data_IF_612406560760
#
_entry.id   IF_612406560760
#
_cell.length_a   1.000
_cell.length_b   1.000
_cell.length_c   1.000
_cell.angle_alpha   90.00
_cell.angle_beta   90.00
_cell.angle_gamma   90.00
#
_symmetry.space_group_name_H-M   'P 1'
#
loop_
_entity.id
_entity.type
_entity.pdbx_description
1 polymer ?
#
# COMPACT_ATOMS: atom_id res chain seq x y z
N UNK A 1 -0.17 -6.87 3.88
CA UNK A 1 0.14 -7.51 5.15
C UNK A 1 -0.67 -8.69 5.34
N UNK A 2 -1.81 -8.54 5.26
CA UNK A 2 -2.97 -9.97 5.19
C UNK A 2 -2.51 -11.04 3.94
N UNK A 3 -2.00 -10.07 2.69
CA UNK A 3 -2.18 -10.74 1.16
C UNK A 3 -0.43 -11.36 1.69
N UNK A 4 0.75 -10.77 2.24
CA UNK A 4 1.81 -11.53 2.37
C UNK A 4 1.99 -12.52 3.36
N UNK A 5 0.99 -12.58 4.68
CA UNK A 5 0.76 -13.71 5.23
C UNK A 5 -0.02 -14.73 4.98
N UNK A 6 -0.98 -14.64 3.78
CA UNK A 6 -1.51 -15.50 2.94
C UNK A 6 -0.36 -16.17 2.18
N UNK A 7 0.46 -15.67 1.40
CA UNK A 7 1.30 -15.79 0.28
C UNK A 7 2.85 -16.59 1.35
N UNK A 8 2.85 -16.52 2.64
CA UNK A 8 3.67 -17.20 3.63
C UNK A 8 3.71 -18.24 3.93
N UNK A 9 2.54 -18.79 3.60
CA UNK A 9 2.02 -20.03 4.79
C UNK A 9 2.98 -21.52 3.90
N UNK A 10 3.62 -21.58 2.81
CA UNK A 10 4.25 -21.88 1.87
C UNK A 10 5.80 -21.92 1.83
N UNK A 11 6.34 -20.80 2.24
CA UNK A 11 7.61 -20.62 1.92
C UNK A 11 8.41 -20.01 3.05
N UNK A 12 9.52 -20.64 2.96
CA UNK A 12 10.48 -20.23 3.94
C UNK A 12 10.82 -19.07 4.67
N UNK A 13 10.97 -18.66 5.79
CA UNK A 13 11.74 -17.65 6.76
C UNK A 13 12.61 -16.90 5.69
N UNK A 14 13.86 -17.73 5.42
CA UNK A 14 14.93 -17.25 4.40
C UNK A 14 14.18 -16.57 3.03
N UNK A 15 13.21 -17.15 2.27
CA UNK A 15 12.95 -16.95 1.22
C UNK A 15 12.00 -15.62 1.44
N UNK A 16 11.02 -15.36 2.47
CA UNK A 16 10.27 -14.55 2.73
C UNK A 16 10.99 -13.34 3.26
N UNK A 17 11.93 -13.68 3.64
CA UNK A 17 13.17 -12.16 3.99
C UNK A 17 13.53 -11.81 2.79
N UNK A 18 14.48 -12.39 2.03
CA UNK A 18 14.59 -12.28 0.37
C UNK A 18 14.14 -11.59 -0.16
N UNK A 19 12.73 -12.12 -0.71
CA UNK A 19 11.47 -11.53 -0.90
C UNK A 19 11.23 -10.41 -0.86
N UNK A 20 10.89 -9.77 0.55
CA UNK A 20 10.69 -8.49 1.28
C UNK A 20 12.02 -7.60 1.00
N UNK A 21 12.99 -8.17 1.24
CA UNK A 21 14.04 -7.37 0.84
C UNK A 21 14.26 -6.67 -0.62
N UNK A 22 14.08 -7.25 -1.24
CA UNK A 22 13.77 -7.17 -2.88
C UNK A 22 12.86 -6.27 -3.30
N UNK A 23 11.71 -6.71 -2.91
CA UNK A 23 10.17 -5.71 -2.98
C UNK A 23 10.34 -4.35 -2.41
N UNK A 24 10.84 -3.99 -1.29
CA UNK A 24 10.94 -3.09 0.01
C UNK A 24 11.67 -1.94 -1.14
N UNK A 25 12.90 -2.78 -1.03
CA UNK A 25 14.73 -1.91 -1.97
C UNK A 25 13.99 -1.82 -2.74
N UNK A 26 13.64 -2.46 -4.02
CA UNK A 26 13.23 -1.80 -5.51
C UNK A 26 11.96 -0.92 -5.07
N UNK A 27 10.99 -0.89 -4.08
CA UNK A 27 9.61 0.04 -4.26
C UNK A 27 10.46 1.79 -3.70
N UNK A 28 11.02 1.57 -2.85
CA UNK A 28 12.24 2.78 -1.95
C UNK A 28 12.85 3.58 -3.31
N UNK A 29 14.04 2.68 -4.24
CA UNK A 29 14.19 2.94 -5.22
C UNK A 29 13.55 3.69 -6.68
N UNK A 30 12.07 3.07 -6.25
CA UNK A 30 11.37 3.72 -7.37
C UNK A 30 10.55 4.86 -6.75
N UNK A 31 10.46 5.07 -5.49
CA UNK A 31 10.10 6.30 -4.66
C UNK A 31 10.81 7.22 -4.52
N UNK A 32 12.01 6.93 -4.58
CA UNK A 32 13.17 8.03 -4.64
C UNK A 32 13.13 8.84 -6.41
N UNK A 33 12.97 7.73 -7.50
CA UNK A 33 12.54 8.27 -8.63
C UNK A 33 11.55 8.87 -9.07
N UNK A 34 10.90 8.79 -8.27
CA UNK A 34 9.04 9.20 -8.36
C UNK A 34 9.70 10.74 -7.73
N UNK A 35 10.09 11.37 -7.02
CA UNK A 35 10.41 12.31 -5.93
C UNK A 35 11.35 12.81 -6.40
N UNK A 36 12.40 12.51 -6.94
CA UNK A 36 13.35 12.90 -8.38
C UNK A 36 12.29 13.99 -9.12
N UNK A 37 11.94 13.16 -9.75
CA UNK A 37 11.24 13.75 -11.08
C UNK A 37 10.10 14.56 -10.68
N UNK A 38 9.07 14.38 -9.56
CA UNK A 38 8.54 15.14 -8.84
C UNK A 38 9.44 16.65 -8.64
N UNK A 39 10.27 16.54 -8.22
CA UNK A 39 11.16 18.01 -7.39
C UNK A 39 11.10 18.96 -9.39
N UNK A 40 11.66 18.27 -10.09
CA UNK A 40 11.73 18.82 -11.79
C UNK A 40 10.26 19.74 -12.25
N UNK A 41 9.22 18.89 -12.06
CA UNK A 41 7.75 19.48 -12.45
C UNK A 41 7.52 21.04 -11.70
N UNK A 42 7.78 21.32 -10.84
CA UNK A 42 7.69 22.74 -10.54
C UNK A 42 6.02 22.88 -10.13
N UNK A 43 5.25 22.03 -9.71
CA UNK A 43 4.09 21.74 -8.85
C UNK A 43 2.65 21.85 -9.72
N UNK A 44 1.69 20.42 -9.24
CA UNK A 44 0.97 20.26 -10.09
C UNK A 44 1.14 18.48 -10.88
N UNK A 45 1.00 17.77 -10.55
CA UNK A 45 0.63 16.39 -11.29
C UNK A 45 -0.06 16.64 -12.84
N UNK A 46 0.39 16.93 -13.69
CA UNK A 46 0.24 16.21 -15.10
C UNK A 46 0.98 15.40 -15.80
N UNK A 47 0.18 14.48 -16.38
CA UNK A 47 0.86 13.40 -16.88
C UNK A 47 1.80 13.59 -18.38
N UNK A 48 0.81 14.72 -19.22
CA UNK A 48 1.36 15.33 -20.06
C UNK A 48 2.89 16.02 -20.01
N UNK A 49 2.77 16.90 -18.83
CA UNK A 49 3.78 17.89 -18.86
C UNK A 49 5.26 16.67 -17.94
N UNK A 50 4.92 15.81 -17.36
CA UNK A 50 5.71 15.18 -16.97
C UNK A 50 6.52 14.26 -17.84
N UNK A 51 5.79 13.84 -18.85
CA UNK A 51 5.67 13.08 -20.06
C UNK A 51 7.34 13.75 -21.17
N UNK A 52 6.95 15.41 -21.02
CA UNK A 52 7.87 16.24 -21.53
C UNK A 52 9.14 16.79 -20.89
N UNK A 53 8.92 16.68 -19.80
CA UNK A 53 10.26 17.07 -18.47
C UNK A 53 11.14 15.95 -19.10
N UNK A 54 10.47 14.27 -18.94
CA UNK A 54 11.43 13.13 -18.52
C UNK A 54 12.17 13.32 -20.23
N UNK A 55 10.85 13.72 -21.44
CA UNK A 55 11.73 13.52 -22.75
C UNK A 55 12.84 14.72 -23.08
N UNK A 56 12.50 15.83 -22.36
CA UNK A 56 13.85 16.69 -22.81
C UNK A 56 14.86 16.32 -21.73
N UNK A 57 15.15 15.73 -20.43
CA UNK A 57 16.12 15.82 -20.04
C UNK A 57 16.85 14.81 -20.30
N UNK A 58 15.62 13.33 -20.86
CA UNK A 58 16.21 11.78 -20.69
C UNK A 58 16.23 11.37 -22.11
N UNK A 59 15.77 12.35 -23.03
CA UNK A 59 15.27 12.07 -24.41
C UNK A 59 14.12 11.43 -24.93
N UNK A 60 13.90 11.17 -25.80
CA UNK A 60 12.88 10.60 -26.91
C UNK A 60 12.39 9.16 -26.33
N UNK A 61 12.86 8.26 -25.81
CA UNK A 61 12.49 7.38 -25.09
C UNK A 61 11.55 7.51 -24.16
N UNK A 62 12.39 8.22 -23.08
CA UNK A 62 11.38 8.42 -21.65
C UNK A 62 10.09 8.51 -21.69
N UNK A 63 9.50 9.09 -22.69
CA UNK A 63 8.18 9.17 -22.56
C UNK A 63 7.30 7.87 -22.86
N UNK A 64 7.95 7.24 -23.36
CA UNK A 64 7.16 5.57 -23.68
C UNK A 64 7.69 4.93 -22.57
N UNK A 65 8.78 4.92 -21.59
CA UNK A 65 9.22 4.27 -20.73
C UNK A 65 7.90 4.55 -19.73
N UNK A 66 7.60 5.94 -19.43
CA UNK A 66 6.89 6.73 -18.52
C UNK A 66 5.42 5.39 -19.04
N UNK A 67 4.66 5.62 -19.75
CA UNK A 67 3.69 5.35 -20.55
C UNK A 67 3.54 3.79 -19.92
N UNK A 68 4.91 3.04 -20.30
CA UNK A 68 4.90 1.44 -19.43
C UNK A 68 5.24 0.92 -18.53
N UNK A 69 5.65 1.97 -18.01
CA UNK A 69 5.32 2.07 -16.19
C UNK A 69 4.36 2.27 -15.67
N UNK A 70 3.56 3.27 -16.37
CA UNK A 70 2.62 3.65 -15.26
C UNK A 70 1.23 2.70 -15.80
N UNK A 71 1.33 1.94 -17.26
CA UNK A 71 0.61 0.93 -17.10
C UNK A 71 0.56 -0.44 -16.46
N UNK A 72 2.22 -0.60 -16.32
CA UNK A 72 2.26 -2.02 -15.79
C UNK A 72 1.32 -1.58 -13.94
N UNK A 73 2.29 -0.31 -13.26
CA UNK A 73 1.68 0.10 -12.21
C UNK A 73 0.34 -0.05 -11.97
N UNK A 74 -0.08 0.48 -12.67
CA UNK A 74 -1.92 0.43 -12.86
C UNK A 74 -2.47 -0.92 -13.01
N UNK A 75 -2.20 -1.85 -13.90
CA UNK A 75 -2.03 -3.41 -14.53
C UNK A 75 -2.10 -4.25 -13.15
N UNK A 76 -0.94 -4.08 -12.27
CA UNK A 76 -0.56 -4.86 -11.28
C UNK A 76 -1.61 -4.14 -10.07
N UNK A 77 -1.62 -3.22 -9.64
CA UNK A 77 -2.66 -2.63 -8.48
C UNK A 77 -4.25 -3.04 -8.96
N UNK A 78 -4.39 -3.43 -10.19
CA UNK A 78 -5.69 -3.94 -10.67
C UNK A 78 -6.45 -5.23 -10.19
N UNK A 79 -4.94 -6.18 -10.38
CA UNK A 79 -5.14 -7.19 -9.69
C UNK A 79 -5.14 -7.80 -8.18
N UNK A 80 -4.26 -7.07 -7.68
CA UNK A 80 -3.95 -6.83 -6.03
C UNK A 80 -5.12 -6.59 -5.24
N UNK A 81 -5.52 -5.63 -5.50
CA UNK A 81 -6.47 -4.72 -4.56
C UNK A 81 -8.08 -5.25 -4.70
N UNK A 82 -8.51 -6.14 -5.54
CA UNK A 82 -9.73 -7.03 -5.78
C UNK A 82 -9.09 -8.75 -4.66
N UNK A 83 -7.90 -9.25 -5.10
CA UNK A 83 -7.53 -9.99 -4.30
C UNK A 83 -7.55 -9.98 -2.57
N UNK A 84 -6.46 -8.48 -2.78
CA UNK A 84 -6.39 -7.98 -0.72
C UNK A 84 -7.62 -8.04 -0.29
N UNK A 85 -8.64 -7.37 -1.10
CA UNK A 85 -10.20 -7.49 -0.79
C UNK A 85 -11.05 -8.07 -0.47
N UNK A 86 -10.62 -9.68 -1.61
CA UNK A 86 -11.29 -10.61 -1.14
C UNK A 86 -10.94 -11.96 -0.35
N UNK A 87 -9.89 -11.93 0.09
CA UNK A 87 -8.78 -12.47 1.14
C UNK A 87 -9.73 -11.96 2.44
N UNK A 88 -9.88 -10.50 2.47
CA UNK A 88 -10.03 -9.58 3.92
C UNK A 88 -11.47 -10.33 3.94
N UNK A 89 -11.94 -10.04 3.38
CA UNK A 89 -13.94 -10.05 3.34
C UNK A 89 -14.02 -11.49 3.21
N UNK A 90 -13.19 -12.78 3.17
CA UNK A 90 -13.09 -14.03 3.32
C UNK A 90 -12.93 -13.90 5.14
N UNK A 91 -11.57 -13.65 5.50
CA UNK A 91 -11.37 -13.38 7.02
C UNK A 91 -12.42 -12.88 7.61
N UNK A 92 -13.01 -12.11 7.46
CA UNK A 92 -14.43 -11.23 8.46
C UNK A 92 -15.51 -11.83 7.97
N UNK A 93 -15.88 -12.67 7.17
CA UNK A 93 -17.27 -12.56 6.72
C UNK A 93 -17.81 -14.19 6.94
N UNK A 94 -16.65 -14.92 6.57
CA UNK A 94 -16.95 -16.27 5.85
C UNK A 94 -15.39 -17.17 6.22
N UNK A 95 -15.81 -17.91 7.60
CA UNK A 95 -14.54 -18.78 7.64
C UNK A 95 -15.12 -19.99 6.27
N UNK A 96 -14.08 -20.47 5.61
CA UNK A 96 -14.04 -21.74 4.46
C UNK A 96 -14.83 -21.17 3.38
N UNK A 97 -14.95 -19.89 3.33
CA UNK A 97 -14.91 -19.08 1.64
C UNK A 97 -13.35 -19.96 0.84
N UNK A 98 -13.22 -20.66 -0.21
CA UNK A 98 -12.98 -21.12 -1.04
C UNK A 98 -12.34 -20.15 -2.60
N UNK A 99 -11.14 -19.91 -3.02
CA UNK A 99 -11.17 -18.94 -3.73
C UNK A 99 -12.23 -19.06 -5.26
N UNK A 100 -12.57 -20.18 -5.15
CA UNK A 100 -13.76 -20.70 -6.53
C UNK A 100 -14.91 -20.52 -5.93
N UNK A 101 -15.22 -20.04 -4.52
CA UNK A 101 -16.59 -20.28 -3.99
C UNK A 101 -17.18 -18.40 -4.68
N UNK A 102 -18.01 -18.63 -5.16
CA UNK A 102 -18.82 -17.20 -5.71
C UNK A 102 -19.01 -16.08 -5.10
N UNK A 103 -18.68 -16.37 -3.68
CA UNK A 103 -18.58 -14.93 -2.95
C UNK A 103 -16.97 -14.47 -3.25
N UNK A 104 -16.33 -15.75 -2.87
CA UNK A 104 -15.52 -14.68 -3.26
C UNK A 104 -14.88 -13.72 -3.91
N UNK A 105 -15.23 -14.75 -5.47
CA UNK A 105 -14.92 -13.85 -6.76
C UNK A 105 -16.10 -12.52 -6.83
N UNK A 106 -17.40 -12.47 -6.32
CA UNK A 106 -18.39 -11.80 -6.08
C UNK A 106 -17.47 -10.36 -5.69
N UNK A 107 -16.27 -10.57 -4.60
CA UNK A 107 -16.04 -9.41 -4.44
C UNK A 107 -14.69 -8.90 -4.98
N UNK A 108 -13.97 -9.76 -5.20
CA UNK A 108 -13.24 -9.55 -6.54
C UNK A 108 -13.34 -8.87 -7.81
N UNK A 109 -14.75 -9.57 -7.75
CA UNK A 109 -15.16 -8.55 -9.28
C UNK A 109 -15.56 -7.33 -9.09
N UNK A 110 -16.42 -7.25 -7.87
CA UNK A 110 -16.97 -5.58 -7.42
C UNK A 110 -16.08 -4.69 -7.00
N UNK A 111 -14.43 -5.02 -6.75
CA UNK A 111 -13.39 -3.80 -6.87
C UNK A 111 -13.25 -3.65 -7.97
N UNK A 112 -13.15 -5.22 -8.60
CA UNK A 112 -12.14 -4.57 -10.23
C UNK A 112 -13.54 -3.66 -10.88
N UNK A 113 -14.54 -4.05 -11.07
CA UNK A 113 -15.76 -3.07 -11.51
C UNK A 113 -15.42 -1.70 -10.90
N UNK A 114 -15.28 -1.51 -9.69
CA UNK A 114 -15.77 -0.35 -9.27
C UNK A 114 -14.16 0.41 -10.01
N UNK A 115 -13.39 -0.07 -9.49
CA UNK A 115 -12.15 0.84 -10.21
C UNK A 115 -12.05 0.66 -11.85
N UNK A 116 -12.86 -0.26 -12.97
CA UNK A 116 -12.67 0.01 -13.96
C UNK A 116 -13.68 1.31 -14.30
N UNK A 117 -15.16 1.23 -13.43
CA UNK A 117 -16.19 2.63 -13.55
C UNK A 117 -15.21 3.83 -13.49
N UNK A 118 -14.44 3.89 -12.56
CA UNK A 118 -14.05 5.45 -12.20
C UNK A 118 -12.64 5.76 -13.09
N UNK A 119 -12.08 4.60 -13.53
CA UNK A 119 -11.48 4.63 -14.54
C UNK A 119 -11.37 5.26 -15.79
N UNK A 120 -12.71 4.66 -16.49
CA UNK A 120 -13.76 5.07 -17.47
C UNK A 120 -14.60 6.65 -17.67
N UNK A 121 -15.22 6.75 -16.48
CA UNK A 121 -15.62 7.89 -16.10
C UNK A 121 -14.71 9.03 -16.66
N UNK A 122 -13.36 8.99 -16.03
CA UNK A 122 -12.26 10.12 -15.64
C UNK A 122 -12.64 10.62 -14.25
N UNK A 123 -13.35 10.45 -13.20
CA UNK A 123 -13.56 10.70 -12.57
C UNK A 123 -12.86 10.42 -11.42
N UNK A 124 -12.10 11.45 -10.63
CA UNK A 124 -11.00 11.59 -9.66
C UNK A 124 -11.91 11.36 -8.25
N UNK A 125 -11.60 10.03 -7.78
CA UNK A 125 -12.41 10.03 -6.23
C UNK A 125 -11.20 10.53 -5.35
N UNK A 126 -11.55 11.62 -4.99
CA UNK A 126 -10.07 12.46 -4.27
C UNK A 126 -10.59 12.71 -3.21
N UNK A 127 -11.78 12.75 -2.72
CA UNK A 127 -12.21 12.68 -1.20
C UNK A 127 -11.74 10.95 -1.11
N UNK A 128 -11.97 10.03 -1.73
CA UNK A 128 -12.41 8.37 -1.24
C UNK A 128 -11.00 8.46 -1.17
N UNK A 129 -10.05 8.69 -1.97
CA UNK A 129 -8.70 8.32 -1.61
C UNK A 129 -8.06 8.85 -1.00
N UNK A 130 -8.30 10.08 -0.59
CA UNK A 130 -8.13 10.77 0.94
C UNK A 130 -8.56 10.37 2.37
N UNK A 131 -10.09 9.38 2.43
CA UNK A 131 -10.44 8.70 3.27
C UNK A 131 -9.54 7.85 3.80
N UNK A 132 -9.51 7.15 2.46
CA UNK A 132 -8.34 5.69 2.35
C UNK A 132 -7.19 6.03 3.10
N UNK A 133 -6.88 6.89 2.69
CA UNK A 133 -5.29 7.74 3.30
C UNK A 133 -5.07 7.90 4.95
N UNK A 134 -6.72 8.42 5.29
CA UNK A 134 -6.72 8.73 6.51
C UNK A 134 -7.07 7.18 7.85
N UNK A 135 -7.86 6.36 7.25
CA UNK A 135 -7.87 4.98 7.67
C UNK A 135 -6.62 4.21 7.59
N UNK A 136 -5.67 4.22 6.53
CA UNK A 136 -3.91 3.91 6.43
C UNK A 136 -3.10 4.48 7.61
N UNK A 137 -3.37 5.58 7.61
CA UNK A 137 -2.44 6.00 8.90
C UNK A 137 -3.03 6.23 10.16
N UNK A 138 -4.27 5.23 10.58
CA UNK A 138 -4.80 5.26 11.53
C UNK A 138 -4.70 3.74 11.84
N UNK A 139 -4.70 2.77 10.79
CA UNK A 139 -4.53 1.46 10.62
C UNK A 139 -3.10 1.14 11.00
N UNK A 140 -2.35 2.13 10.54
CA UNK A 140 -1.00 0.61 10.56
C UNK A 140 -0.45 0.96 11.64
N UNK A 141 -0.12 1.80 12.57
CA UNK A 141 -0.17 1.84 14.39
C UNK A 141 -0.66 1.18 14.77
N UNK A 142 -2.14 0.46 14.45
CA UNK A 142 -2.90 -0.57 15.38
C UNK A 142 -1.87 -1.64 14.83
N UNK A 143 -1.88 -2.18 13.61
CA UNK A 143 -1.12 -3.12 13.66
C UNK A 143 0.00 -3.36 13.68
N UNK A 144 1.30 -2.13 14.10
CA UNK A 144 2.52 -2.18 14.04
C UNK A 144 2.43 -2.60 15.71
N UNK A 145 1.27 -2.05 16.44
CA UNK A 145 1.52 -2.54 17.67
C UNK A 145 1.13 -3.92 17.92
N UNK A 146 0.05 -4.56 17.24
CA UNK A 146 -0.21 -5.69 17.56
C UNK A 146 0.61 -6.56 17.40
N UNK A 147 1.40 -6.30 15.83
CA UNK A 147 2.41 -7.48 15.44
C UNK A 147 3.78 -7.07 16.42
N UNK A 148 4.14 -6.09 17.64
CA UNK A 148 4.86 -6.11 17.90
C UNK A 148 4.83 -6.71 19.54
N UNK A 149 3.57 -6.69 19.90
CA UNK A 149 2.62 -7.80 20.72
C UNK A 149 3.05 -9.38 20.20
N UNK A 150 2.73 -9.72 19.18
CA UNK A 150 2.70 -10.87 18.78
C UNK A 150 4.12 -11.51 18.79
N UNK A 151 4.85 -10.80 18.07
CA UNK A 151 5.95 -11.55 17.68
C UNK A 151 7.04 -11.58 19.19
N UNK A 152 6.20 -11.15 20.23
CA UNK A 152 6.47 -11.61 21.53
C UNK A 152 6.01 -12.30 22.66
N UNK A 153 5.35 -13.00 21.90
CA UNK A 153 4.64 -14.00 22.50
C UNK A 153 5.27 -15.18 22.67
N UNK A 154 5.68 -16.07 23.60
CA UNK A 154 6.27 -17.40 23.71
C UNK A 154 5.03 -18.44 23.28
N UNK A 155 4.10 -17.82 23.75
CA UNK A 155 3.03 -19.43 23.81
C UNK A 155 2.33 -19.15 22.01
N UNK A 156 2.80 -18.08 21.00
CA UNK A 156 2.25 -17.85 19.49
C UNK A 156 3.62 -18.89 19.19
N UNK A 157 4.90 -18.02 18.89
CA UNK A 157 5.72 -18.49 18.66
C UNK A 157 7.25 -19.61 19.36
N UNK A 158 7.03 -19.83 20.44
CA UNK A 158 7.54 -20.54 21.11
C UNK A 158 9.21 -20.18 22.06
N UNK A 159 10.13 -20.78 22.35
CA UNK A 159 11.23 -19.68 22.91
C UNK A 159 12.13 -19.15 22.19
N UNK A 160 12.36 -19.65 20.62
CA UNK A 160 13.48 -19.52 19.89
C UNK A 160 12.81 -18.33 18.63
N UNK A 161 11.77 -18.28 18.74
CA UNK A 161 10.59 -17.56 17.54
C UNK A 161 10.76 -16.33 18.03
N UNK A 162 10.36 -15.86 19.20
CA UNK A 162 10.39 -14.20 19.66
C UNK A 162 11.26 -13.79 19.18
N UNK A 163 11.20 -12.52 19.61
CA UNK A 163 12.22 -11.20 18.74
C UNK A 163 13.20 -10.79 20.18
N UNK A 164 14.41 -10.75 19.79
CA UNK A 164 15.41 -10.62 20.60
C UNK A 164 15.19 -9.09 20.75
N UNK A 165 16.45 -8.59 21.71
CA UNK A 165 16.10 -7.29 22.46
C UNK A 165 16.37 -6.01 20.99
N UNK A 166 17.57 -6.29 19.81
CA UNK A 166 17.77 -5.39 19.07
C UNK A 166 16.64 -5.09 18.17
N UNK A 167 16.14 -6.69 17.69
CA UNK A 167 14.67 -6.42 16.80
C UNK A 167 13.42 -5.91 17.35
N UNK A 168 13.45 -5.81 18.92
CA UNK A 168 12.38 -5.10 19.51
C UNK A 168 12.59 -3.84 19.48
N UNK A 169 14.29 -3.02 19.91
CA UNK A 169 14.45 -2.04 19.82
C UNK A 169 14.15 -1.05 18.13
N UNK A 170 14.24 -1.93 17.17
CA UNK A 170 14.09 -1.60 15.89
C UNK A 170 12.66 -1.60 15.63
N UNK A 171 11.81 -2.40 15.89
CA UNK A 171 10.38 -2.24 15.99
C UNK A 171 9.92 -1.71 16.99
N UNK A 172 10.44 -1.08 17.62
CA UNK A 172 9.89 -0.02 18.40
C UNK A 172 10.07 1.52 18.12
N UNK A 173 11.32 1.77 17.25
CA UNK A 173 10.85 2.55 16.44
C UNK A 173 10.03 2.84 14.87
N UNK A 174 9.99 1.10 14.04
CA UNK A 174 8.92 1.38 13.49
C UNK A 174 7.51 1.50 13.96
N UNK A 175 7.23 1.19 15.24
CA UNK A 175 6.13 1.47 15.73
C UNK A 175 6.25 3.02 16.14
N UNK A 176 6.70 3.54 16.72
CA UNK A 176 6.77 5.09 16.85
C UNK A 176 6.80 5.94 15.61
N UNK A 177 7.33 5.17 14.11
CA UNK A 177 7.23 5.95 13.40
C UNK A 177 5.71 6.06 12.44
N UNK A 178 5.07 4.97 12.74
CA UNK A 178 3.92 4.73 12.49
C UNK A 178 3.01 5.38 13.05
N UNK A 179 3.26 5.84 14.34
CA UNK A 179 2.20 6.27 15.54
C UNK A 179 2.12 8.23 15.06
N UNK A 180 3.61 8.26 14.89
CA UNK A 180 3.93 9.92 14.30
C UNK A 180 2.91 10.10 13.17
N UNK A 181 3.57 9.15 12.22
CA UNK A 181 2.78 9.50 10.90
C UNK A 181 1.72 9.42 10.52
N UNK A 182 0.86 8.23 11.88
CA UNK A 182 -0.90 7.99 11.83
C UNK A 182 -1.34 9.35 12.16
N UNK A 183 -0.91 10.09 13.56
CA UNK A 183 -1.63 11.54 14.66
C UNK A 183 -1.10 12.49 12.75
N UNK A 184 -0.13 12.71 12.22
CA UNK A 184 -0.03 13.72 11.45
C UNK A 184 -0.68 13.31 10.19
N UNK A 185 -0.84 12.30 9.98
CA UNK A 185 -2.63 12.05 8.61
C UNK A 185 -3.91 12.60 9.31
N UNK A 186 -4.06 12.18 10.61
CA UNK A 186 -5.30 12.36 10.93
C UNK A 186 -5.41 13.99 11.25
N UNK A 187 -4.67 14.50 11.81
CA UNK A 187 -4.39 15.90 11.64
C UNK A 187 -4.60 16.85 10.58
N UNK A 188 -4.07 16.25 9.70
CA UNK A 188 -3.81 16.94 8.08
C UNK A 188 -5.30 16.41 7.64
N UNK A 189 -5.91 15.42 7.48
CA UNK A 189 -7.53 15.30 7.40
C UNK A 189 -8.25 16.07 8.03
N UNK A 190 -8.43 16.33 9.39
CA UNK A 190 -9.35 17.25 10.16
C UNK A 190 -9.23 19.05 9.62
N UNK A 191 -7.73 19.26 9.43
CA UNK A 191 -7.80 20.18 8.99
C UNK A 191 -7.82 21.24 7.99
N UNK A 192 -7.74 19.94 6.78
CA UNK A 192 -8.28 20.15 5.58
C UNK A 192 -10.33 20.24 5.71
N UNK A 193 -10.82 19.01 6.63
CA UNK A 193 -12.38 19.34 6.59
C UNK A 193 -12.64 20.50 7.35
N UNK A 194 -12.07 20.87 8.70
CA UNK A 194 -12.34 22.07 9.26
C UNK A 194 -12.63 23.30 7.84
N UNK A 195 -12.09 23.22 6.86
CA UNK A 195 -11.38 24.41 5.94
C UNK A 195 -12.13 24.30 5.19
N UNK A 196 -12.90 22.93 4.39
CA UNK A 196 -13.94 22.82 4.01
C UNK A 196 -15.32 23.49 4.36
N UNK A 197 -15.81 23.46 5.65
CA UNK A 197 -16.69 23.43 6.69
C UNK A 197 -16.59 24.84 6.48
N UNK A 198 -15.68 25.89 6.70
CA UNK A 198 -15.38 27.41 6.71
C UNK A 198 -15.88 28.08 5.45
N UNK A 199 -15.62 27.24 4.45
CA UNK A 199 -16.37 27.88 3.22
C UNK A 199 -17.33 27.73 2.79
#
# INVERSE_FOLDING_TARGET
>A
LFLGSALARENDLGEMRWGLACAVGGGGLISLGVLVVGTALGGGLEFGRLAEVLASELGGGAAFSLAVGLFAAGFTSAITAPLAAAITARTLLGEGWSEQSSRYRAVWFGVLLAGAFFGMTGIRPIAVILLAQAFNGLILPLIAVFLWITMNDRNLLGNDGVNTLFQNLVLGVVVLTCVVLGLRGLWSAVDKSLRMLVL
#
